data_IF_613320225696
#
_entry.id   IF_613320225696
#
_cell.length_a   1.000
_cell.length_b   1.000
_cell.length_c   1.000
_cell.angle_alpha   90.00
_cell.angle_beta   90.00
_cell.angle_gamma   90.00
#
_symmetry.space_group_name_H-M   'P 1'
#
loop_
_entity.id
_entity.type
_entity.pdbx_description
1 polymer ?
#
# COMPACT_ATOMS: atom_id res chain seq x y z
N UNK A 1 10.58 -4.53 15.93
CA UNK A 1 10.21 -5.40 14.61
C UNK A 1 9.65 -4.48 13.67
N UNK A 2 10.09 -5.12 12.57
CA UNK A 2 9.72 -5.15 11.10
C UNK A 2 8.18 -4.98 10.73
N UNK A 3 7.82 -3.71 10.24
CA UNK A 3 6.50 -4.07 9.38
C UNK A 3 6.47 -3.56 8.17
N UNK A 4 5.87 -4.23 7.22
CA UNK A 4 6.14 -4.15 6.08
C UNK A 4 4.53 -3.98 5.39
N UNK A 5 4.37 -3.02 4.61
CA UNK A 5 3.00 -2.70 4.01
C UNK A 5 3.50 -3.00 2.76
N UNK A 6 2.49 -4.10 1.91
CA UNK A 6 2.48 -4.72 1.01
C UNK A 6 1.26 -5.72 0.25
N UNK A 7 1.41 -5.81 -0.84
CA UNK A 7 0.66 -6.46 -1.46
C UNK A 7 -0.19 -8.08 -1.68
N UNK A 8 -1.03 -8.32 -1.23
CA UNK A 8 -1.41 -9.44 -1.44
C UNK A 8 -2.37 -9.81 -2.21
N UNK A 9 -1.69 -11.30 -2.97
CA UNK A 9 -2.50 -11.20 -4.21
C UNK A 9 -3.82 -12.10 -4.09
N UNK A 10 -4.90 -11.81 -4.39
CA UNK A 10 -6.49 -12.62 -4.48
C UNK A 10 -6.75 -12.68 -5.92
N UNK A 11 -8.32 -13.44 -5.79
CA UNK A 11 -8.79 -13.47 -7.25
C UNK A 11 -8.21 -14.59 -7.89
N UNK A 12 -8.90 -14.66 -9.34
CA UNK A 12 -8.26 -16.04 -9.93
C UNK A 12 -7.13 -15.96 -10.74
N UNK A 13 -6.58 -16.86 -11.02
CA UNK A 13 -5.33 -17.06 -12.31
C UNK A 13 -5.73 -15.60 -13.40
N UNK A 14 -6.93 -15.53 -14.19
CA UNK A 14 -6.91 -14.52 -15.09
C UNK A 14 -7.55 -13.42 -14.62
N UNK A 15 -7.55 -13.08 -13.08
CA UNK A 15 -8.63 -11.85 -12.72
C UNK A 15 -7.76 -11.57 -11.41
N UNK A 16 -6.53 -11.66 -11.28
CA UNK A 16 -5.81 -11.18 -9.94
C UNK A 16 -6.62 -9.71 -9.95
N UNK A 17 -6.67 -9.47 -8.13
CA UNK A 17 -6.32 -8.35 -7.82
C UNK A 17 -5.81 -8.48 -6.21
N UNK A 18 -5.46 -7.19 -5.73
CA UNK A 18 -4.86 -6.93 -5.02
C UNK A 18 -5.09 -6.43 -3.94
N UNK A 19 -4.92 -6.51 -2.70
CA UNK A 19 -5.15 -5.73 -1.26
C UNK A 19 -3.44 -5.32 -0.47
N UNK A 20 -3.72 -4.27 -0.63
CA UNK A 20 -2.60 -3.43 0.58
C UNK A 20 -2.35 -3.48 1.98
N UNK A 21 -1.37 -4.50 2.05
CA UNK A 21 -1.82 -5.18 3.74
C UNK A 21 -0.54 -4.96 4.61
N UNK A 22 -1.09 -4.66 5.94
CA UNK A 22 0.66 -3.89 6.75
C UNK A 22 0.63 -5.58 7.16
N UNK A 23 2.22 -6.58 7.49
CA UNK A 23 2.66 -7.06 8.30
C UNK A 23 3.47 -7.03 8.46
N UNK A 24 3.97 -8.05 9.51
CA UNK A 24 5.39 -7.84 10.18
C UNK A 24 5.73 -8.54 9.31
N UNK A 25 7.61 -8.29 9.08
CA UNK A 25 7.91 -8.74 8.20
C UNK A 25 8.61 -10.12 8.01
N UNK A 26 8.22 -10.78 9.80
CA UNK A 26 8.71 -11.79 9.68
C UNK A 26 7.50 -13.15 9.51
N UNK A 27 6.52 -12.45 9.28
CA UNK A 27 5.55 -13.44 8.72
C UNK A 27 5.36 -14.33 7.06
N UNK A 28 5.30 -15.25 7.07
CA UNK A 28 5.68 -15.78 6.23
C UNK A 28 4.58 -15.34 4.90
N UNK A 29 4.78 -15.14 3.61
CA UNK A 29 3.92 -14.91 2.66
C UNK A 29 2.19 -14.88 2.59
N UNK A 30 2.19 -16.68 3.46
CA UNK A 30 0.25 -16.64 3.70
C UNK A 30 0.17 -16.15 5.09
N UNK A 31 1.23 -15.62 5.62
CA UNK A 31 0.64 -14.99 7.04
C UNK A 31 -0.41 -13.91 7.22
N UNK A 32 -0.50 -14.15 8.63
CA UNK A 32 -2.26 -13.23 8.90
C UNK A 32 -1.36 -11.61 8.88
N UNK A 33 -2.36 -11.10 7.82
CA UNK A 33 -2.02 -9.44 7.86
C UNK A 33 -2.35 -8.53 9.25
N UNK A 34 -1.90 -7.47 9.46
CA UNK A 34 -1.83 -6.92 10.92
C UNK A 34 -3.41 -6.37 10.69
N UNK A 35 -3.53 -5.47 9.46
CA UNK A 35 -4.57 -4.79 9.07
C UNK A 35 -4.27 -4.35 7.30
N UNK A 36 -5.47 -4.19 6.81
CA UNK A 36 -5.77 -4.16 5.92
C UNK A 36 -5.79 -2.93 5.38
N UNK A 37 -5.91 -1.75 4.26
CA UNK A 37 -5.49 -0.59 4.07
C UNK A 37 -5.81 -0.09 2.93
N UNK A 38 -5.87 -0.80 1.87
CA UNK A 38 -6.38 -0.44 0.75
C UNK A 38 -6.45 -1.85 -0.32
N UNK A 39 -6.95 -1.68 -1.34
CA UNK A 39 -7.15 -2.76 -2.52
C UNK A 39 -6.58 -1.93 -3.90
N UNK A 40 -6.22 -3.25 -4.93
CA UNK A 40 -5.56 -2.47 -6.08
C UNK A 40 -6.22 -3.56 -7.61
N UNK A 41 -6.85 -3.17 -8.25
CA UNK A 41 -7.59 -3.89 -9.55
C UNK A 41 -6.77 -3.41 -10.78
N UNK A 42 -5.91 -3.74 -11.31
CA UNK A 42 -5.01 -3.55 -12.53
C UNK A 42 -5.97 -3.74 -13.62
N UNK A 43 -6.81 -4.89 -13.53
CA UNK A 43 -7.53 -5.14 -14.97
C UNK A 43 -8.87 -4.26 -14.58
N UNK A 44 -9.46 -3.78 -13.72
CA UNK A 44 -10.35 -3.32 -13.60
C UNK A 44 -10.45 -2.18 -15.05
N UNK A 45 -11.40 -1.19 -15.58
CA UNK A 45 -11.29 -0.26 -16.21
C UNK A 45 -12.28 1.16 -15.82
N UNK A 46 -11.49 2.13 -15.60
CA UNK A 46 -9.80 2.35 -15.24
C UNK A 46 -9.88 1.18 -14.22
N UNK A 47 -8.30 1.15 -13.87
CA UNK A 47 -7.78 0.47 -13.19
C UNK A 47 -8.17 1.24 -11.72
N UNK A 48 -8.33 0.21 -10.89
CA UNK A 48 -8.88 0.44 -8.77
C UNK A 48 -7.92 0.69 -7.83
N UNK A 49 -7.82 1.92 -8.16
CA UNK A 49 -7.01 1.85 -6.35
C UNK A 49 -7.64 2.69 -5.59
N UNK A 50 -7.54 2.07 -4.43
CA UNK A 50 -8.24 2.92 -3.07
C UNK A 50 -7.54 2.39 -2.08
N UNK A 51 -7.01 3.33 -1.32
CA UNK A 51 -6.44 3.79 0.14
C UNK A 51 -6.93 4.27 0.73
N UNK A 52 -6.68 4.04 2.14
CA UNK A 52 -7.31 4.61 3.37
C UNK A 52 -6.10 5.29 3.95
N UNK A 53 -6.08 6.72 3.33
CA UNK A 53 -4.85 7.40 3.32
C UNK A 53 -4.54 7.50 4.89
N UNK A 54 -5.68 8.02 5.66
CA UNK A 54 -5.72 8.10 7.29
C UNK A 54 -4.56 7.04 7.95
N UNK A 55 -5.19 5.68 7.54
CA UNK A 55 -4.31 4.59 8.12
C UNK A 55 -2.56 4.31 7.35
N UNK A 56 -2.63 4.63 5.86
CA UNK A 56 -1.44 5.08 5.56
C UNK A 56 -0.46 5.93 6.19
N UNK A 57 -1.18 7.16 6.23
CA UNK A 57 -0.18 7.93 7.18
C UNK A 57 -0.14 7.47 8.21
N UNK A 58 -0.51 6.67 9.23
CA UNK A 58 -0.33 6.30 10.53
C UNK A 58 0.80 5.17 10.65
N UNK A 59 0.57 4.15 9.51
CA UNK A 59 1.63 3.35 9.59
C UNK A 59 2.84 3.97 8.77
N UNK A 60 2.87 4.90 8.30
CA UNK A 60 4.47 5.16 8.07
C UNK A 60 5.05 5.87 8.74
N UNK A 61 4.16 6.94 9.50
CA UNK A 61 4.86 7.72 11.00
C UNK A 61 5.06 6.42 11.54
N UNK A 62 4.48 5.11 11.72
CA UNK A 62 5.09 4.45 12.98
C UNK A 62 6.40 3.61 12.14
N UNK A 63 6.89 3.84 11.25
CA UNK A 63 8.18 3.27 10.52
C UNK A 63 7.68 2.06 10.08
N UNK A 64 6.48 1.67 9.10
CA UNK A 64 6.48 0.79 8.44
C UNK A 64 6.56 0.73 7.01
N UNK A 65 7.78 -0.15 6.48
CA UNK A 65 8.33 -0.20 4.95
C UNK A 65 7.34 -0.22 4.16
N UNK A 66 6.81 0.54 2.95
CA UNK A 66 6.40 0.12 1.95
C UNK A 66 7.27 -1.15 1.24
N UNK A 67 6.67 -1.48 0.08
CA UNK A 67 7.39 -2.88 -0.55
C UNK A 67 7.63 -1.69 -1.83
N UNK A 68 8.59 -2.58 -2.95
CA UNK A 68 8.32 -1.01 -4.38
C UNK A 68 6.80 -0.90 -4.63
N UNK A 69 6.36 -2.01 -5.09
CA UNK A 69 5.14 -2.38 -5.70
C UNK A 69 4.27 -1.22 -4.88
N UNK A 70 3.82 -1.62 -3.74
CA UNK A 70 2.85 -0.55 -2.87
C UNK A 70 3.39 1.30 -2.50
N UNK A 71 5.12 1.37 -3.18
CA UNK A 71 5.80 2.70 -3.30
C UNK A 71 4.80 3.55 -4.60
N UNK A 72 4.85 2.29 -5.58
CA UNK A 72 4.67 2.84 -6.60
C UNK A 72 3.33 3.30 -6.56
N UNK A 73 2.35 2.63 -5.88
CA UNK A 73 0.70 2.79 -5.86
C UNK A 73 0.53 3.68 -4.70
N UNK A 74 1.50 4.14 -3.74
CA UNK A 74 1.22 5.68 -2.87
C UNK A 74 1.52 6.74 -3.78
N UNK A 75 2.32 6.82 -4.38
CA UNK A 75 3.05 7.94 -5.28
C UNK A 75 1.56 7.84 -6.19
N UNK A 76 1.23 7.40 -7.48
CA UNK A 76 -0.07 7.30 -7.93
C UNK A 76 -1.17 8.43 -6.85
N UNK A 77 -1.56 8.03 -6.12
CA UNK A 77 -2.84 8.26 -5.35
C UNK A 77 -2.06 9.27 -4.32
N UNK A 78 -0.80 9.43 -4.18
CA UNK A 78 -0.24 10.86 -3.54
C UNK A 78 0.54 10.91 -1.79
N UNK A 79 -0.02 9.44 -1.77
CA UNK A 79 0.29 9.34 -0.06
C UNK A 79 1.66 9.18 0.28
N UNK A 80 2.13 8.79 -0.83
CA UNK A 80 3.30 9.03 -0.71
C UNK A 80 3.92 10.45 -0.57
N UNK A 81 3.90 11.39 -1.32
CA UNK A 81 4.36 12.68 -1.08
C UNK A 81 3.84 13.52 0.16
N UNK A 82 2.51 13.27 0.31
CA UNK A 82 2.03 13.63 1.59
C UNK A 82 2.73 13.33 2.44
N UNK A 83 3.12 11.96 2.92
CA UNK A 83 4.01 11.36 3.75
C UNK A 83 5.17 12.32 3.94
N UNK A 84 5.94 12.30 2.54
CA UNK A 84 7.14 12.86 2.82
C UNK A 84 7.81 14.30 2.62
N UNK A 85 6.49 15.11 2.09
CA UNK A 85 6.41 16.37 2.22
C UNK A 85 6.62 16.84 0.99
N UNK A 86 6.73 16.04 -0.27
CA UNK A 86 7.41 16.31 -1.70
C UNK A 86 6.12 17.30 -2.13
N UNK A 87 4.83 17.05 -1.98
CA UNK A 87 3.91 18.28 -2.38
C UNK A 87 4.13 19.50 -1.74
N UNK A 88 4.81 19.70 -0.52
CA UNK A 88 5.00 20.68 -0.44
C UNK A 88 6.02 22.11 -0.99
N UNK A 89 6.90 20.53 -1.61
CA UNK A 89 8.47 21.28 -2.02
C UNK A 89 8.16 21.94 -3.52
N UNK A 90 6.96 21.26 -4.15
CA UNK A 90 6.21 21.64 -5.27
C UNK A 90 5.87 23.26 -5.61
N UNK A 91 5.34 23.51 -4.25
CA UNK A 91 4.51 24.99 -4.17
C UNK A 91 5.25 26.20 -4.03
N UNK A 92 6.49 25.78 -3.74
CA UNK A 92 7.25 26.48 -3.88
C UNK A 92 8.27 26.72 -5.31
#
# INVERSE_FOLDING_TARGET
MAVKIKLKRLGKIREPYYRIVVADARTKRDGRAIEEIGKYHPKAEPSLIEVNSERVQHWLSVGAQPTDPVRVLLKITGDWQKFTGEDRKSVV
#
